data_IF_690813118336
#
_entry.id   IF_690813118336
#
_cell.length_a   1.000
_cell.length_b   1.000
_cell.length_c   1.000
_cell.angle_alpha   90.00
_cell.angle_beta   90.00
_cell.angle_gamma   90.00
#
_symmetry.space_group_name_H-M   'P 1'
#
loop_
_entity.id
_entity.type
_entity.pdbx_description
1 polymer ?
#
# COMPACT_ATOMS: atom_id res chain seq x y z
N UNK A 1 0.28 -2.63 -29.71
CA UNK A 1 -0.87 -3.13 -28.91
C UNK A 1 -1.62 -1.80 -28.45
N UNK A 2 -2.28 -1.10 -28.78
CA UNK A 2 -3.31 -0.18 -27.74
C UNK A 2 -5.07 -0.90 -26.81
N UNK A 3 -5.26 -0.16 -26.52
CA UNK A 3 -6.67 -0.74 -25.98
C UNK A 3 -6.40 -2.04 -24.53
N UNK A 4 -5.96 -1.02 -23.48
CA UNK A 4 -6.50 -1.98 -21.87
C UNK A 4 -6.52 -0.79 -20.90
N UNK A 5 -6.83 0.12 -21.35
CA UNK A 5 -6.99 1.60 -20.51
C UNK A 5 -8.43 2.03 -20.38
N UNK A 6 -9.54 1.11 -20.56
CA UNK A 6 -11.35 1.74 -20.74
C UNK A 6 -11.94 0.55 -20.37
N UNK A 7 -11.60 -0.21 -19.83
CA UNK A 7 -12.25 -1.48 -19.14
C UNK A 7 -12.24 -1.61 -17.48
N UNK A 8 -12.30 -0.24 -16.64
CA UNK A 8 -12.99 -0.25 -15.51
C UNK A 8 -14.31 -0.54 -16.15
N UNK A 9 -15.34 -1.59 -15.18
CA UNK A 9 -16.23 -1.78 -15.99
C UNK A 9 -17.92 -0.76 -14.89
N UNK A 10 -17.70 0.00 -16.14
CA UNK A 10 -19.06 1.10 -15.49
C UNK A 10 -19.55 0.45 -13.95
N UNK A 11 -20.16 -1.00 -14.28
CA UNK A 11 -20.54 -1.70 -12.93
C UNK A 11 -19.68 -0.99 -11.86
N UNK A 12 -18.47 -1.05 -11.42
CA UNK A 12 -17.77 -1.01 -10.32
C UNK A 12 -18.22 0.27 -10.08
N UNK A 13 -18.52 1.37 -10.16
CA UNK A 13 -18.42 3.10 -10.44
C UNK A 13 -19.88 2.77 -9.87
N UNK A 14 -20.49 2.27 -10.17
CA UNK A 14 -22.22 1.93 -9.83
C UNK A 14 -22.23 1.79 -8.17
N UNK A 15 -21.46 0.58 -8.27
CA UNK A 15 -21.72 -0.11 -7.10
C UNK A 15 -21.09 0.43 -5.69
N UNK A 16 -19.72 1.04 -5.95
CA UNK A 16 -19.48 2.84 -5.24
C UNK A 16 -20.28 3.49 -4.85
N UNK A 17 -20.71 3.94 -5.79
CA UNK A 17 -21.62 5.19 -6.04
C UNK A 17 -22.88 4.27 -4.97
N UNK A 18 -23.32 3.41 -5.12
CA UNK A 18 -24.50 3.25 -4.06
C UNK A 18 -23.82 2.71 -2.72
N UNK A 19 -22.51 2.19 -2.71
CA UNK A 19 -21.95 1.80 -1.38
C UNK A 19 -22.02 3.38 -0.23
N UNK A 20 -21.46 4.71 -0.87
CA UNK A 20 -21.24 5.99 -0.58
C UNK A 20 -22.61 6.16 -0.63
N UNK A 21 -23.18 6.41 -0.70
CA UNK A 21 -25.07 6.43 -0.64
C UNK A 21 -25.44 5.98 0.47
N UNK A 22 -25.52 4.46 0.72
CA UNK A 22 -25.30 4.09 1.46
C UNK A 22 -25.54 4.57 2.88
N UNK A 23 -23.37 4.30 3.41
CA UNK A 23 -23.17 5.38 3.94
C UNK A 23 -23.83 6.31 4.25
N UNK A 24 -24.20 7.17 3.79
CA UNK A 24 -24.37 8.78 3.74
C UNK A 24 -25.82 8.86 4.31
N UNK A 25 -26.66 7.99 4.11
CA UNK A 25 -27.69 7.83 4.25
C UNK A 25 -27.71 7.14 5.67
N UNK A 26 -27.09 6.45 6.10
CA UNK A 26 -26.73 5.92 7.69
C UNK A 26 -26.67 7.16 8.31
N UNK A 27 -25.72 7.60 7.84
CA UNK A 27 -24.63 9.50 8.63
C UNK A 27 -25.94 10.39 9.17
N UNK A 28 -26.42 10.46 7.73
CA UNK A 28 -27.39 11.38 8.14
C UNK A 28 -28.77 11.10 9.20
N UNK A 29 -29.15 9.72 9.14
CA UNK A 29 -30.10 9.29 10.03
C UNK A 29 -29.36 9.31 11.49
N UNK A 30 -28.09 8.67 11.30
CA UNK A 30 -27.79 8.87 12.97
C UNK A 30 -27.54 10.08 13.45
N UNK A 31 -27.43 11.34 12.63
CA UNK A 31 -26.98 13.11 12.85
C UNK A 31 -29.02 13.29 12.85
N UNK A 32 -29.66 12.99 12.63
CA UNK A 32 -31.44 13.09 12.92
C UNK A 32 -31.85 12.50 13.96
N UNK A 33 -30.94 11.55 14.62
CA UNK A 33 -31.47 10.61 15.69
C UNK A 33 -30.64 11.56 16.88
N UNK A 34 -29.49 12.19 16.22
CA UNK A 34 -28.91 13.40 17.84
C UNK A 34 -29.56 14.25 18.02
N UNK A 35 -29.88 15.11 16.62
CA UNK A 35 -30.54 16.71 16.90
C UNK A 35 -32.15 16.80 17.02
N UNK A 36 -32.69 15.68 16.39
CA UNK A 36 -34.34 15.35 16.51
C UNK A 36 -34.68 14.77 17.92
N UNK A 37 -35.66 15.64 18.42
CA UNK A 37 -36.54 15.11 19.94
C UNK A 37 -38.06 14.65 19.17
N UNK A 38 -38.28 14.00 19.85
CA UNK A 38 -39.73 12.70 19.66
C UNK A 38 -40.09 12.35 18.24
N UNK A 39 -41.16 12.70 17.79
CA UNK A 39 -41.35 11.79 16.59
C UNK A 39 -40.06 12.14 15.53
N UNK A 40 -39.21 13.04 15.00
CA UNK A 40 -38.55 12.87 14.57
C UNK A 40 -37.05 12.15 14.58
N UNK A 41 -36.75 11.78 15.97
CA UNK A 41 -35.83 10.96 16.41
C UNK A 41 -36.39 9.18 16.09
N UNK A 42 -37.59 8.82 16.07
CA UNK A 42 -38.41 7.96 15.43
C UNK A 42 -38.26 7.84 13.86
N UNK A 43 -38.67 8.71 13.34
CA UNK A 43 -38.48 8.73 11.61
C UNK A 43 -37.03 8.49 11.40
N UNK A 44 -35.89 8.90 12.11
CA UNK A 44 -34.86 8.38 11.92
C UNK A 44 -33.73 7.20 11.73
N UNK A 45 -34.58 6.25 12.07
CA UNK A 45 -34.66 4.79 12.34
C UNK A 45 -34.49 4.27 10.98
N UNK A 46 -35.38 4.74 9.72
CA UNK A 46 -35.48 4.74 8.15
C UNK A 46 -34.58 4.62 7.78
N UNK A 47 -34.12 6.17 7.57
CA UNK A 47 -32.81 6.12 6.70
C UNK A 47 -31.15 5.08 7.21
N UNK A 48 -31.20 5.04 8.67
CA UNK A 48 -30.28 4.24 9.23
C UNK A 48 -30.21 2.84 8.46
N UNK A 49 -31.66 2.22 8.82
CA UNK A 49 -32.04 0.62 8.06
C UNK A 49 -31.77 0.24 6.70
N UNK A 50 -32.31 1.24 6.25
CA UNK A 50 -32.20 1.66 4.50
C UNK A 50 -30.77 1.71 4.03
N UNK A 51 -30.33 2.84 4.91
CA UNK A 51 -29.27 3.17 4.10
C UNK A 51 -27.72 1.42 4.57
N UNK A 52 -27.88 1.01 5.58
CA UNK A 52 -27.59 -0.58 6.31
C UNK A 52 -27.94 -1.15 5.21
N UNK A 53 -29.16 -1.33 4.86
CA UNK A 53 -29.22 -2.73 3.84
C UNK A 53 -28.53 -2.16 2.83
N UNK A 54 -29.01 -0.74 2.03
CA UNK A 54 -28.52 -0.52 0.69
C UNK A 54 -26.82 -0.84 0.60
N UNK A 55 -25.97 -0.22 1.56
CA UNK A 55 -24.64 -0.46 1.74
C UNK A 55 -24.44 -1.75 2.20
N UNK A 56 -24.67 -2.68 2.72
CA UNK A 56 -24.70 -4.37 3.00
C UNK A 56 -24.84 -4.91 1.55
N UNK A 57 -25.63 -4.67 1.00
CA UNK A 57 -26.14 -5.59 -0.57
C UNK A 57 -25.03 -5.05 -1.16
N UNK A 58 -24.75 -3.49 -1.84
CA UNK A 58 -23.91 -3.24 -2.31
C UNK A 58 -22.34 -3.93 -2.01
N UNK A 59 -21.93 -3.60 -1.07
CA UNK A 59 -21.09 -4.46 -0.67
C UNK A 59 -20.44 -5.65 -1.06
N UNK A 60 -22.13 -6.28 -0.79
CA UNK A 60 -21.96 -8.12 -1.39
C UNK A 60 -21.67 -8.30 -2.47
N UNK A 61 -22.72 -7.59 -2.95
CA UNK A 61 -22.85 -7.47 -4.67
C UNK A 61 -21.29 -7.20 -5.44
N UNK A 62 -20.73 -6.16 -4.63
CA UNK A 62 -19.11 -5.43 -5.15
C UNK A 62 -18.42 -6.68 -5.11
N UNK A 63 -18.52 -7.79 -3.78
CA UNK A 63 -17.80 -8.82 -3.47
C UNK A 63 -17.85 -9.95 -4.61
N UNK A 64 -18.96 -10.19 -4.87
CA UNK A 64 -19.40 -11.25 -5.96
C UNK A 64 -18.58 -10.74 -7.33
N UNK A 65 -18.59 -9.44 -7.51
CA UNK A 65 -18.20 -8.86 -9.10
C UNK A 65 -16.33 -9.00 -9.08
N UNK A 66 -16.08 -8.57 -7.45
CA UNK A 66 -14.61 -8.76 -7.33
C UNK A 66 -14.35 -10.56 -7.59
N UNK A 67 -14.77 -11.12 -6.83
CA UNK A 67 -14.62 -12.82 -7.28
C UNK A 67 -14.64 -13.46 -8.42
N UNK A 68 -15.92 -13.03 -9.59
CA UNK A 68 -16.06 -13.48 -10.91
C UNK A 68 -14.79 -12.66 -11.59
N UNK A 69 -14.37 -11.21 -11.08
CA UNK A 69 -13.27 -10.95 -11.71
C UNK A 69 -12.09 -11.84 -11.89
N UNK A 70 -11.39 -11.79 -10.55
CA UNK A 70 -10.44 -12.98 -9.56
C UNK A 70 -10.18 -14.50 -10.39
N UNK A 71 -11.40 -15.01 -10.58
CA UNK A 71 -11.83 -15.99 -11.38
C UNK A 71 -11.24 -16.11 -13.33
N UNK A 72 -12.15 -14.85 -13.87
CA UNK A 72 -11.62 -14.39 -15.32
C UNK A 72 -10.40 -14.08 -15.14
N UNK A 73 -9.62 -13.85 -14.69
CA UNK A 73 -8.05 -13.80 -14.71
C UNK A 73 -6.73 -14.77 -14.63
N UNK A 74 -7.98 -15.60 -13.66
CA UNK A 74 -7.18 -16.71 -13.54
C UNK A 74 -7.58 -17.96 -15.02
N UNK A 75 -8.64 -17.92 -15.24
CA UNK A 75 -9.30 -18.85 -16.76
C UNK A 75 -8.07 -17.97 -17.88
N UNK A 76 -7.99 -16.99 -18.11
CA UNK A 76 -6.91 -16.09 -18.62
C UNK A 76 -5.85 -16.34 -18.77
N UNK A 77 -4.99 -16.83 -17.54
CA UNK A 77 -4.00 -17.45 -17.40
C UNK A 77 -3.75 -18.48 -17.84
N UNK A 78 -4.84 -19.21 -17.32
CA UNK A 78 -4.94 -20.63 -17.49
C UNK A 78 -4.90 -21.33 -19.09
N UNK A 79 -5.39 -20.37 -19.89
CA UNK A 79 -5.22 -20.29 -21.33
C UNK A 79 -3.95 -19.93 -22.32
N UNK A 80 -3.45 -18.75 -21.38
CA UNK A 80 -1.91 -18.59 -21.78
C UNK A 80 -0.53 -19.33 -21.28
N UNK A 81 -0.68 -20.76 -20.31
CA UNK A 81 0.00 -21.53 -19.84
C UNK A 81 -0.81 -22.67 -19.15
N UNK A 82 -0.52 -23.48 -20.29
CA UNK A 82 -1.55 -24.81 -19.93
C UNK A 82 -0.53 -25.92 -18.99
N UNK A 83 0.89 -25.39 -18.98
CA UNK A 83 1.97 -26.68 -17.90
C UNK A 83 1.32 -26.58 -16.36
N UNK A 84 0.43 -25.57 -15.61
CA UNK A 84 0.28 -25.60 -14.51
C UNK A 84 -0.82 -26.05 -13.83
N UNK A 85 -0.88 -27.39 -14.53
CA UNK A 85 -2.56 -27.54 -14.40
C UNK A 85 -2.90 -28.61 -13.70
N UNK A 86 -2.47 -29.14 -12.46
CA UNK A 86 -1.95 -29.30 -11.35
C UNK A 86 -2.47 -29.13 -10.16
N UNK A 87 -2.45 -27.98 -9.52
CA UNK A 87 -1.92 -27.39 -8.02
C UNK A 87 -3.09 -26.14 -7.73
N UNK A 88 -4.30 -25.89 -8.46
CA UNK A 88 -4.92 -24.43 -7.47
C UNK A 88 -5.96 -24.86 -7.28
N UNK A 89 -6.07 -25.44 -5.90
CA UNK A 89 -7.31 -25.85 -5.25
C UNK A 89 -7.37 -23.95 -4.65
N UNK A 90 -8.01 -23.66 -4.99
CA UNK A 90 -9.02 -22.28 -4.28
C UNK A 90 -9.92 -22.63 -3.63
N UNK A 91 -9.93 -22.64 -2.20
CA UNK A 91 -10.47 -23.42 -1.02
C UNK A 91 -11.86 -22.75 -0.79
N UNK A 92 -12.73 -23.17 -1.78
CA UNK A 92 -13.97 -22.39 -1.46
C UNK A 92 -14.75 -22.13 -0.22
N UNK A 93 -13.58 -22.29 1.38
CA UNK A 93 -13.72 -22.12 2.51
C UNK A 93 -13.22 -20.80 2.71
N UNK A 94 -12.21 -20.35 1.98
CA UNK A 94 -12.02 -18.62 2.57
C UNK A 94 -12.81 -18.03 2.12
N UNK A 95 -13.29 -17.99 1.19
CA UNK A 95 -14.54 -17.24 0.43
C UNK A 95 -16.05 -17.11 1.40
N UNK A 96 -16.24 -17.90 2.25
CA UNK A 96 -16.99 -18.17 2.82
C UNK A 96 -17.37 -17.57 4.78
N UNK A 97 -15.71 -17.46 5.12
CA UNK A 97 -15.40 -16.73 6.48
C UNK A 97 -15.35 -14.59 6.16
N UNK A 98 -14.54 -14.12 4.85
CA UNK A 98 -15.06 -12.71 4.42
C UNK A 98 -16.16 -12.68 4.51
N UNK A 99 -16.98 -13.46 3.93
CA UNK A 99 -19.01 -13.15 3.80
C UNK A 99 -19.58 -12.92 5.12
N UNK A 100 -18.71 -14.12 5.86
CA UNK A 100 -19.38 -14.38 7.39
C UNK A 100 -18.76 -12.41 8.14
N UNK A 101 -17.23 -12.00 7.94
CA UNK A 101 -17.16 -10.57 9.00
C UNK A 101 -17.88 -9.48 8.00
N UNK A 102 -18.02 -9.68 6.65
CA UNK A 102 -19.19 -8.56 6.02
C UNK A 102 -20.20 -8.63 6.80
N UNK A 103 -21.14 -9.48 7.22
CA UNK A 103 -22.37 -9.52 7.59
C UNK A 103 -22.27 -9.28 8.91
N UNK A 104 -21.56 -9.72 9.26
CA UNK A 104 -21.22 -9.35 11.10
C UNK A 104 -21.11 -7.90 11.46
N UNK A 105 -19.92 -7.34 10.65
CA UNK A 105 -20.19 -5.84 10.67
C UNK A 105 -21.04 -5.11 10.67
N UNK A 106 -21.86 -5.32 9.46
CA UNK A 106 -23.16 -4.53 9.08
C UNK A 106 -24.29 -5.32 10.49
N UNK A 107 -24.28 -5.97 10.88
CA UNK A 107 -25.09 -6.63 11.58
C UNK A 107 -24.40 -5.90 13.38
N UNK A 108 -23.53 -5.67 13.55
CA UNK A 108 -23.02 -5.11 15.07
C UNK A 108 -23.21 -3.50 14.64
N UNK A 109 -23.18 -2.65 13.51
CA UNK A 109 -23.52 -1.57 13.45
C UNK A 109 -25.13 -1.02 13.56
N UNK A 110 -25.92 -1.78 12.58
CA UNK A 110 -27.14 -2.04 13.02
C UNK A 110 -27.87 -1.96 14.50
N UNK A 111 -26.76 -3.05 15.53
CA UNK A 111 -26.92 -3.08 16.84
C UNK A 111 -26.33 -1.96 17.84
N UNK A 112 -25.36 -1.18 17.25
CA UNK A 112 -24.88 -0.03 17.83
C UNK A 112 -25.76 1.04 17.74
N UNK A 113 -26.12 1.36 16.44
CA UNK A 113 -27.47 2.35 16.13
C UNK A 113 -28.92 1.88 17.22
N UNK A 114 -29.32 1.08 17.59
CA UNK A 114 -30.32 0.94 18.98
C UNK A 114 -29.62 1.27 19.47
N UNK A 115 -28.71 0.62 20.49
CA UNK A 115 -28.04 1.10 21.87
C UNK A 115 -27.70 2.81 21.92
N UNK A 116 -27.70 3.46 21.01
CA UNK A 116 -27.30 4.61 21.33
C UNK A 116 -28.78 5.83 21.50
N UNK A 117 -29.40 5.33 20.99
CA UNK A 117 -30.90 6.40 21.41
C UNK A 117 -31.34 6.02 22.73
N UNK A 118 -30.90 5.10 23.93
CA UNK A 118 -31.29 5.28 25.18
C UNK A 118 -30.47 6.01 26.50
N UNK A 119 -28.89 6.42 25.99
CA UNK A 119 -27.98 6.85 26.78
C UNK A 119 -28.14 8.68 26.66
N UNK A 120 -29.09 9.30 27.26
CA UNK A 120 -29.04 10.71 27.19
C UNK A 120 -27.97 12.09 27.67
N UNK A 121 -27.78 13.21 27.12
CA UNK A 121 -27.77 13.82 27.90
C UNK A 121 -26.20 14.37 28.42
N UNK A 122 -25.90 15.46 27.94
CA UNK A 122 -24.89 16.39 28.62
C UNK A 122 -24.14 17.61 28.41
N UNK A 123 -24.23 18.79 28.04
CA UNK A 123 -23.28 19.82 28.00
C UNK A 123 -22.29 20.02 26.27
N UNK A 124 -21.81 21.28 26.15
CA UNK A 124 -22.29 22.33 26.30
C UNK A 124 -21.77 23.35 25.17
N UNK A 125 -22.29 24.73 24.75
CA UNK A 125 -22.03 24.82 23.62
C UNK A 125 -21.49 26.03 24.03
N UNK A 126 -19.73 26.55 23.07
CA UNK A 126 -18.85 27.30 23.34
C UNK A 126 -18.51 27.45 21.37
N UNK A 127 -18.10 28.41 20.69
CA UNK A 127 -18.12 29.83 20.66
C UNK A 127 -16.98 30.13 19.69
N UNK A 128 -17.58 30.54 18.42
CA UNK A 128 -16.57 31.24 17.48
C UNK A 128 -15.72 32.78 17.89
N UNK A 129 -14.85 32.78 16.94
CA UNK A 129 -14.50 33.25 15.63
C UNK A 129 -12.83 33.92 15.58
N UNK A 130 -12.61 33.29 14.39
CA UNK A 130 -11.86 34.28 13.26
C UNK A 130 -10.32 34.82 13.81
N UNK A 131 -9.17 35.20 12.50
CA UNK A 131 -8.52 36.26 12.73
C UNK A 131 -7.65 35.85 11.21
N UNK A 132 -8.20 36.64 10.57
CA UNK A 132 -6.89 37.09 8.76
C UNK A 132 -5.47 37.32 9.56
N UNK A 133 -4.39 36.72 8.57
CA UNK A 133 -2.90 37.69 9.03
C UNK A 133 -2.57 37.17 7.65
N UNK A 134 -2.36 38.22 6.68
CA UNK A 134 -1.91 38.45 5.29
C UNK A 134 0.02 38.44 5.32
N UNK A 135 0.97 38.18 4.48
CA UNK A 135 2.10 38.02 4.14
C UNK A 135 3.07 38.81 4.70
N UNK A 136 4.47 38.85 4.37
CA UNK A 136 5.10 39.64 3.04
C UNK A 136 6.39 38.63 2.54
N UNK A 137 6.95 38.96 1.10
CA UNK A 137 7.42 38.11 0.34
C UNK A 137 9.09 38.58 0.79
N UNK A 138 10.12 37.93 0.03
CA UNK A 138 11.41 38.42 -0.62
C UNK A 138 12.10 37.23 -0.33
N UNK A 139 13.16 36.77 -1.61
CA UNK A 139 13.74 37.67 -2.86
C UNK A 139 14.60 36.59 -3.20
N UNK A 140 14.92 36.89 -4.61
CA UNK A 140 15.32 36.11 -5.87
C UNK A 140 16.86 36.45 -6.19
N UNK A 141 18.05 35.36 -6.50
CA UNK A 141 18.92 35.28 -7.18
C UNK A 141 20.39 34.68 -6.30
N UNK A 142 21.46 34.68 -6.53
CA UNK A 142 21.86 33.79 -8.42
C UNK A 142 22.88 32.85 -7.31
N UNK A 143 22.82 31.74 -8.66
CA UNK A 143 24.73 30.79 -8.92
C UNK A 143 25.52 31.54 -9.12
N UNK A 144 26.90 30.24 -7.58
CA UNK A 144 28.30 29.99 -8.05
C UNK A 144 28.03 28.47 -9.24
N UNK A 145 28.34 28.63 -10.46
CA UNK A 145 29.53 27.61 -10.70
C UNK A 145 30.61 27.27 -9.72
N UNK A 146 31.20 25.85 -8.76
CA UNK A 146 32.36 25.82 -8.51
C UNK A 146 32.56 24.21 -8.70
N UNK A 147 33.51 24.31 -9.32
CA UNK A 147 33.93 22.65 -9.85
C UNK A 147 34.81 22.17 -7.92
N UNK A 148 34.52 21.76 -7.29
CA UNK A 148 35.20 21.03 -5.89
C UNK A 148 33.95 19.52 -5.97
N UNK A 149 35.11 18.46 -6.20
CA UNK A 149 35.06 17.00 -6.14
C UNK A 149 34.52 17.45 -4.63
N UNK A 150 33.44 16.94 -3.87
CA UNK A 150 32.86 16.82 -2.86
C UNK A 150 33.47 15.48 -2.11
N UNK A 151 33.95 15.54 -0.82
CA UNK A 151 34.72 14.53 -0.24
C UNK A 151 33.44 15.09 0.74
N UNK A 152 31.98 15.78 0.65
CA UNK A 152 31.35 15.68 1.97
C UNK A 152 30.16 14.16 1.75
N UNK A 153 30.48 13.65 2.84
CA UNK A 153 29.23 12.56 2.60
C UNK A 153 27.55 12.93 1.77
N UNK A 154 26.67 12.22 1.16
CA UNK A 154 25.74 12.56 0.28
C UNK A 154 24.59 13.05 1.85
N UNK A 155 24.12 13.74 1.57
CA UNK A 155 23.31 14.48 2.32
C UNK A 155 22.07 13.20 2.76
N UNK A 156 21.98 12.99 3.77
CA UNK A 156 20.80 11.67 4.49
C UNK A 156 19.54 12.42 4.83
N UNK A 157 18.62 11.62 4.67
CA UNK A 157 17.21 11.72 5.41
C UNK A 157 16.99 11.18 6.06
N UNK A 158 15.75 11.64 7.25
CA UNK A 158 15.06 10.46 8.08
C UNK A 158 13.80 11.22 7.59
N UNK A 159 12.80 10.09 8.51
CA UNK A 159 10.90 10.18 7.89
C UNK A 159 10.80 11.73 8.46
N UNK A 160 9.76 12.10 7.93
CA UNK A 160 9.30 13.48 8.31
C UNK A 160 10.51 14.88 7.81
N UNK A 161 11.77 14.34 8.22
CA UNK A 161 13.01 15.19 6.80
C UNK A 161 13.62 14.99 6.24
N UNK A 162 12.91 14.43 5.10
CA UNK A 162 13.52 14.00 3.48
C UNK A 162 14.81 15.02 3.24
N UNK A 163 15.35 14.04 2.12
CA UNK A 163 16.67 14.90 1.27
C UNK A 163 15.89 14.99 0.03
N UNK A 164 16.67 15.55 -0.83
CA UNK A 164 16.21 15.83 -2.39
C UNK A 164 16.26 14.52 -3.26
N UNK A 165 16.27 14.52 -4.34
CA UNK A 165 16.14 13.15 -4.95
C UNK A 165 17.39 13.16 -5.19
N UNK A 166 17.94 11.80 -5.40
CA UNK A 166 18.98 11.00 -6.10
C UNK A 166 19.06 10.62 -7.62
N UNK A 167 19.51 11.36 -8.63
CA UNK A 167 19.87 11.08 -10.04
C UNK A 167 20.70 9.83 -10.06
N UNK A 168 20.40 9.12 -10.87
CA UNK A 168 21.22 8.21 -11.40
C UNK A 168 21.89 9.00 -12.73
N UNK A 169 23.52 8.50 -13.00
CA UNK A 169 24.50 9.14 -13.82
C UNK A 169 24.04 9.49 -14.74
N UNK A 170 23.14 8.49 -15.58
CA UNK A 170 22.55 8.63 -16.92
C UNK A 170 21.65 9.54 -17.05
N UNK A 171 20.89 10.26 -15.62
CA UNK A 171 19.83 10.90 -15.93
C UNK A 171 18.03 10.48 -15.92
N UNK A 172 18.39 9.07 -16.24
CA UNK A 172 17.32 8.33 -16.55
C UNK A 172 16.28 7.72 -15.36
N UNK A 173 16.91 7.55 -13.89
CA UNK A 173 16.45 7.24 -13.15
C UNK A 173 16.14 8.26 -12.03
N UNK A 174 15.13 8.60 -11.43
CA UNK A 174 15.10 9.18 -10.21
C UNK A 174 14.68 8.50 -8.79
N UNK A 175 15.35 8.77 -7.59
CA UNK A 175 15.48 8.06 -6.26
C UNK A 175 14.76 9.09 -5.33
N UNK A 176 13.76 9.25 -5.08
CA UNK A 176 13.52 10.14 -4.27
C UNK A 176 13.50 9.36 -2.41
N UNK A 177 13.61 9.70 -1.26
CA UNK A 177 12.59 9.65 0.20
C UNK A 177 10.92 10.02 -0.12
N UNK A 178 10.36 8.89 0.53
CA UNK A 178 8.80 9.30 0.30
C UNK A 178 8.73 10.10 1.96
N UNK A 179 8.34 10.92 1.33
CA UNK A 179 8.08 12.01 2.57
C UNK A 179 6.49 12.24 3.01
N UNK A 180 5.37 11.83 2.59
CA UNK A 180 3.99 11.64 2.62
C UNK A 180 3.91 10.53 3.50
N UNK A 181 2.97 10.69 4.91
CA UNK A 181 2.82 9.64 5.59
C UNK A 181 2.47 8.72 5.61
N UNK A 182 1.09 8.38 4.94
CA UNK A 182 0.38 7.38 4.29
C UNK A 182 0.74 6.74 3.46
N UNK A 183 1.63 7.15 2.65
CA UNK A 183 2.66 6.74 1.59
C UNK A 183 3.70 5.63 2.61
N UNK A 184 4.45 6.73 2.77
CA UNK A 184 5.52 6.15 3.65
C UNK A 184 4.60 4.85 5.01
N UNK A 185 3.76 5.09 5.62
CA UNK A 185 2.33 4.00 6.01
C UNK A 185 2.74 2.38 5.28
N UNK A 186 2.17 3.06 3.97
CA UNK A 186 1.52 1.55 3.05
C UNK A 186 3.60 0.98 2.76
N UNK A 187 4.49 1.99 2.61
CA UNK A 187 5.62 1.23 1.99
C UNK A 187 6.18 0.54 3.33
N UNK A 188 6.54 0.67 4.65
CA UNK A 188 6.77 0.02 5.55
C UNK A 188 5.99 -0.48 6.53
N UNK A 189 4.89 -0.40 6.59
CA UNK A 189 3.70 -1.69 6.85
C UNK A 189 3.45 -2.73 6.50
N UNK A 190 4.21 -3.08 5.02
CA UNK A 190 4.58 -4.39 4.35
C UNK A 190 5.51 -4.69 4.94
N UNK A 191 6.49 -4.39 5.92
CA UNK A 191 7.87 -5.05 6.43
C UNK A 191 7.35 -5.55 8.08
N UNK A 192 7.66 -6.78 8.39
CA UNK A 192 7.51 -6.61 10.06
C UNK A 192 8.88 -7.00 10.93
N UNK A 193 8.96 -5.47 11.19
CA UNK A 193 10.73 -5.41 11.93
C UNK A 193 10.42 -4.48 12.83
N UNK A 194 10.94 -4.83 14.18
CA UNK A 194 11.23 -4.04 15.15
C UNK A 194 12.26 -2.85 15.40
N UNK A 195 12.85 -2.82 13.39
CA UNK A 195 13.77 -1.81 13.20
C UNK A 195 12.72 -0.61 12.57
N UNK A 196 13.48 0.54 12.52
CA UNK A 196 13.09 1.67 11.56
C UNK A 196 12.80 0.92 10.29
N UNK A 197 12.44 2.16 9.81
CA UNK A 197 11.85 1.44 8.43
C UNK A 197 12.21 3.28 7.16
N UNK A 198 12.90 2.83 6.20
CA UNK A 198 12.72 4.28 5.17
C UNK A 198 12.26 3.91 4.09
N UNK A 199 11.72 4.71 3.51
CA UNK A 199 10.77 4.27 2.16
C UNK A 199 11.49 5.25 1.39
N UNK A 200 11.67 4.58 -0.40
CA UNK A 200 12.56 5.15 -1.31
C UNK A 200 11.33 5.27 -2.82
N UNK A 201 11.14 5.91 -3.14
CA UNK A 201 10.54 6.16 -4.28
C UNK A 201 11.00 6.13 -5.46
N UNK A 202 11.09 5.19 -6.33
CA UNK A 202 12.08 5.14 -7.92
C UNK A 202 11.43 5.61 -9.03
N UNK A 203 11.63 6.44 -10.03
CA UNK A 203 10.65 6.39 -11.08
C UNK A 203 11.46 6.57 -12.19
N UNK A 204 11.52 5.77 -13.03
CA UNK A 204 12.71 5.47 -14.22
C UNK A 204 11.50 5.60 -15.62
N UNK A 205 12.86 6.32 -16.67
CA UNK A 205 11.97 6.55 -17.64
C UNK A 205 12.29 5.65 -18.69
N UNK A 206 13.21 4.82 -18.71
CA UNK A 206 13.41 3.60 -19.36
C UNK A 206 13.57 2.24 -18.02
N UNK A 207 12.47 0.95 -18.94
CA UNK A 207 12.93 -0.46 -18.21
C UNK A 207 14.28 -0.76 -17.67
N UNK A 208 14.57 -1.44 -16.78
CA UNK A 208 16.13 -1.73 -16.55
C UNK A 208 15.87 -2.70 -15.33
N UNK A 209 17.08 -3.31 -14.67
CA UNK A 209 17.18 -3.58 -13.26
C UNK A 209 18.27 -2.77 -12.48
N UNK A 210 17.57 -2.10 -11.60
CA UNK A 210 18.14 -1.06 -10.85
C UNK A 210 18.79 -1.92 -9.76
N UNK A 211 20.24 -1.73 -9.37
CA UNK A 211 20.89 -1.81 -8.15
C UNK A 211 21.10 -0.19 -7.21
N UNK A 212 20.50 -0.32 -6.31
CA UNK A 212 20.42 0.90 -5.45
C UNK A 212 21.19 0.24 -4.12
N UNK A 213 22.58 1.40 -3.63
CA UNK A 213 23.01 1.53 -2.49
C UNK A 213 22.52 2.18 -1.72
N UNK A 214 21.59 1.87 -0.45
CA UNK A 214 21.52 2.64 0.72
C UNK A 214 22.40 2.69 1.83
N UNK A 215 22.79 4.01 2.73
CA UNK A 215 23.52 3.81 3.70
C UNK A 215 22.78 4.35 4.38
N UNK A 216 23.15 4.38 5.50
CA UNK A 216 22.40 4.41 6.76
C UNK A 216 23.66 5.04 7.82
N UNK A 217 23.09 6.21 8.66
CA UNK A 217 23.85 6.90 9.74
C UNK A 217 22.82 7.04 10.83
N UNK A 218 23.81 7.20 12.16
CA UNK A 218 22.99 7.94 13.79
C UNK A 218 22.75 9.42 13.35
N UNK A 219 23.20 10.52 12.59
CA UNK A 219 23.20 11.31 12.18
C UNK A 219 22.95 11.83 10.48
N UNK A 220 22.10 12.93 10.21
CA UNK A 220 22.27 13.44 8.81
C UNK A 220 23.49 14.00 8.50
N UNK A 221 24.85 14.10 8.44
CA UNK A 221 25.83 13.92 8.28
C UNK A 221 26.88 12.71 8.72
N UNK A 222 26.58 12.11 9.30
CA UNK A 222 27.26 11.37 10.08
C UNK A 222 28.28 10.32 8.78
N UNK A 223 28.69 9.54 9.54
CA UNK A 223 29.83 8.25 8.47
C UNK A 223 28.67 7.06 8.21
N UNK A 224 28.66 6.61 7.38
CA UNK A 224 27.94 5.58 6.96
C UNK A 224 28.49 4.56 7.85
N UNK A 225 27.23 3.91 8.79
CA UNK A 225 27.47 3.09 9.89
C UNK A 225 27.21 1.76 8.96
N UNK A 226 26.19 1.51 8.11
CA UNK A 226 25.44 0.25 7.47
C UNK A 226 25.82 0.66 5.95
N UNK A 227 25.84 -0.18 4.86
CA UNK A 227 24.94 -0.18 3.77
C UNK A 227 24.19 -1.43 3.54
N UNK A 228 23.38 -0.97 2.47
CA UNK A 228 22.36 -2.21 2.05
C UNK A 228 22.01 -1.78 0.34
N UNK A 229 22.35 -3.11 -0.35
CA UNK A 229 22.38 -2.84 -1.49
C UNK A 229 21.24 -3.58 -2.12
N UNK A 230 19.77 -3.38 -2.56
CA UNK A 230 18.02 -3.42 -3.25
C UNK A 230 18.69 -3.94 -4.77
N UNK A 231 17.85 -4.87 -5.47
CA UNK A 231 17.74 -5.50 -7.02
C UNK A 231 16.39 -4.92 -7.03
N UNK A 232 16.26 -3.88 -7.93
CA UNK A 232 14.76 -3.45 -7.92
C UNK A 232 14.23 -3.81 -9.68
N UNK A 233 13.56 -4.56 -10.23
CA UNK A 233 13.10 -3.88 -11.48
C UNK A 233 12.00 -2.95 -11.81
N UNK A 234 12.52 -1.56 -12.49
CA UNK A 234 11.67 -0.28 -12.53
C UNK A 234 11.08 -0.95 -14.27
N UNK A 235 9.83 0.27 -14.69
CA UNK A 235 9.70 0.26 -15.54
C UNK A 235 9.13 1.90 -16.35
N UNK A 236 9.36 2.12 -17.16
CA UNK A 236 8.68 3.90 -17.68
C UNK A 236 6.72 3.64 -16.98
N UNK A 237 6.61 4.93 -16.40
CA UNK A 237 5.36 4.85 -16.03
C UNK A 237 4.47 4.10 -14.66
N UNK A 238 5.83 3.70 -14.50
CA UNK A 238 4.73 2.83 -13.08
C UNK A 238 6.59 3.21 -12.08
N UNK A 239 5.95 3.74 -10.74
CA UNK A 239 6.64 4.43 -9.60
C UNK A 239 6.56 2.82 -8.73
N UNK A 240 8.16 2.57 -8.89
CA UNK A 240 8.73 1.45 -7.79
C UNK A 240 8.91 2.29 -6.09
N UNK A 241 8.51 1.84 -5.29
CA UNK A 241 8.57 2.00 -4.10
C UNK A 241 9.39 0.87 -3.07
N UNK A 242 10.19 1.15 -2.58
CA UNK A 242 11.39 0.16 -1.66
C UNK A 242 11.59 1.09 -0.50
N UNK A 243 10.92 -0.30 0.50
CA UNK A 243 10.99 -0.35 1.92
C UNK A 243 12.87 -0.93 2.15
N UNK A 244 12.97 -0.52 2.95
CA UNK A 244 14.54 -0.70 3.91
C UNK A 244 14.57 -0.47 5.43
N UNK A 245 15.06 -1.67 5.89
CA UNK A 245 15.03 -1.74 7.54
C UNK A 245 16.20 -1.41 8.29
N UNK A 246 15.83 -0.24 9.59
CA UNK A 246 17.23 -0.91 10.33
C UNK A 246 17.25 0.37 11.31
N UNK A 247 17.65 -0.13 12.40
CA UNK A 247 17.98 0.75 13.29
C UNK A 247 18.51 2.22 13.38
N UNK A 248 19.07 2.51 12.29
CA UNK A 248 19.46 4.23 11.99
C UNK A 248 18.42 4.76 11.73
N UNK A 249 18.62 6.23 12.29
CA UNK A 249 17.27 7.40 12.13
C UNK A 249 17.26 8.07 10.83
N UNK A 250 18.93 7.93 9.86
CA UNK A 250 19.11 8.60 8.79
C UNK A 250 19.65 7.96 7.90
N UNK A 251 18.86 7.97 6.51
CA UNK A 251 19.19 7.20 5.50
C UNK A 251 19.22 8.02 4.16
N UNK A 252 20.08 7.39 3.44
CA UNK A 252 20.56 8.04 1.70
C UNK A 252 20.93 7.20 0.83
N UNK A 253 20.86 7.11 -0.15
CA UNK A 253 20.88 6.64 -1.71
C UNK A 253 22.37 6.73 -1.57
N UNK A 254 23.54 6.03 -1.52
CA UNK A 254 24.66 6.25 -1.84
C UNK A 254 25.60 5.82 -3.54
N UNK A 255 24.69 4.75 -4.26
CA UNK A 255 24.70 4.79 -6.27
C UNK A 255 23.68 4.14 -6.01
N UNK A 256 23.57 4.02 -7.20
CA UNK A 256 22.37 3.72 -8.13
C UNK A 256 22.68 3.16 -9.89
N UNK A 257 22.57 2.25 -10.01
CA UNK A 257 23.20 1.55 -11.51
C UNK A 257 22.27 0.97 -12.34
N UNK A 258 21.57 1.34 -13.22
CA UNK A 258 20.81 0.44 -14.01
C UNK A 258 21.15 -0.76 -14.69
N UNK A 259 21.36 -1.85 -14.70
CA UNK A 259 22.06 -3.09 -15.89
C UNK A 259 21.40 -3.45 -16.86
N UNK A 260 21.92 -3.57 -17.84
CA UNK A 260 21.87 -4.15 -19.37
C UNK A 260 21.44 -5.43 -19.38
N UNK A 261 21.40 -6.42 -18.62
CA UNK A 261 21.03 -7.73 -18.57
C UNK A 261 20.93 -8.33 -17.19
N UNK A 262 19.86 -9.38 -17.04
CA UNK A 262 19.94 -9.94 -15.34
C UNK A 262 20.64 -10.70 -15.16
N UNK A 263 21.39 -10.46 -14.26
CA UNK A 263 21.98 -11.28 -13.30
C UNK A 263 21.06 -11.77 -12.19
N UNK A 264 19.85 -11.72 -12.05
CA UNK A 264 19.31 -11.68 -10.70
C UNK A 264 18.42 -13.35 -11.80
N UNK A 265 18.64 -14.20 -10.58
CA UNK A 265 18.40 -15.50 -10.40
C UNK A 265 16.97 -15.34 -10.03
N UNK A 266 15.86 -14.99 -10.77
CA UNK A 266 14.45 -15.20 -10.51
C UNK A 266 13.82 -16.22 -9.93
N UNK A 267 14.81 -17.64 -9.70
CA UNK A 267 14.15 -18.91 -9.69
C UNK A 267 14.52 -19.64 -7.76
N UNK A 268 14.51 -18.19 -6.86
CA UNK A 268 15.39 -18.61 -5.33
C UNK A 268 13.92 -18.51 -4.96
N UNK A 269 12.91 -18.47 -5.40
CA UNK A 269 11.81 -18.89 -4.41
C UNK A 269 10.65 -19.69 -5.36
N UNK A 270 9.30 -20.46 -4.71
CA UNK A 270 8.25 -20.54 -5.10
C UNK A 270 7.26 -19.72 -4.24
N UNK A 271 6.01 -19.27 -4.61
CA UNK A 271 4.92 -18.76 -3.84
C UNK A 271 3.57 -18.67 -4.48
N UNK A 272 2.87 -18.49 -3.46
CA UNK A 272 1.41 -18.92 -3.12
C UNK A 272 0.95 -17.56 -2.36
N UNK A 273 -0.40 -17.72 -3.03
CA UNK A 273 -1.01 -16.95 -1.92
C UNK A 273 -1.35 -17.50 -0.80
N UNK A 274 -1.07 -16.68 0.68
CA UNK A 274 -1.29 -17.04 1.70
C UNK A 274 -2.61 -17.95 2.03
N UNK A 275 -2.54 -18.96 3.20
CA UNK A 275 -3.35 -19.36 3.40
C UNK A 275 -4.21 -18.98 4.48
N UNK A 276 -3.08 -17.91 5.72
CA UNK A 276 -3.08 -17.50 6.57
C UNK A 276 -3.18 -15.91 6.87
N UNK A 277 -4.11 -15.34 6.53
CA UNK A 277 -4.78 -13.89 6.78
C UNK A 277 -4.48 -13.02 8.08
N UNK A 278 -4.86 -13.94 9.11
CA UNK A 278 -4.26 -13.26 9.99
C UNK A 278 -2.74 -13.73 10.69
N UNK A 279 -2.08 -13.88 10.48
CA UNK A 279 -0.90 -13.60 10.20
C UNK A 279 -0.17 -12.43 9.90
N UNK A 280 -0.53 -11.67 9.48
CA UNK A 280 -0.26 -10.29 9.07
C UNK A 280 0.18 -9.36 9.72
N UNK A 281 1.23 -8.42 9.64
CA UNK A 281 1.70 -7.46 10.72
C UNK A 281 0.63 -6.47 11.39
N UNK A 282 0.88 -5.78 12.61
CA UNK A 282 -0.18 -4.70 12.91
C UNK A 282 -0.79 -3.97 12.37
N UNK A 283 0.48 -3.59 11.51
CA UNK A 283 0.21 -2.30 10.74
C UNK A 283 -0.82 -2.23 9.49
N UNK A 284 -0.60 -3.76 8.62
CA UNK A 284 -1.64 -4.06 7.74
C UNK A 284 -2.98 -4.20 8.28
N UNK A 285 -3.46 -3.90 9.60
CA UNK A 285 -4.70 -4.18 10.01
C UNK A 285 -5.80 -2.92 10.00
N UNK A 286 -4.61 -1.80 9.65
CA UNK A 286 -5.29 -0.35 9.59
C UNK A 286 -4.95 -0.11 7.79
N UNK A 287 -4.20 -0.79 7.21
CA UNK A 287 -3.68 -0.37 5.72
C UNK A 287 -4.45 -1.28 5.10
N UNK A 288 -4.64 -2.49 5.67
CA UNK A 288 -4.94 -3.60 4.47
C UNK A 288 -3.57 -4.29 3.92
N UNK A 289 -3.25 -5.32 4.00
CA UNK A 289 -2.25 -6.13 3.03
C UNK A 289 -2.60 -7.55 1.96
N UNK A 290 -2.24 -7.84 1.36
CA UNK A 290 -1.79 -8.89 0.31
C UNK A 290 -0.87 -10.16 0.71
N UNK A 291 -0.96 -10.99 1.48
CA UNK A 291 0.26 -12.03 1.93
C UNK A 291 0.67 -13.02 0.79
N UNK A 292 1.92 -13.53 0.68
CA UNK A 292 2.30 -14.86 -0.31
C UNK A 292 2.81 -15.34 0.60
N UNK A 293 2.79 -16.84 0.37
CA UNK A 293 3.97 -17.55 1.22
C UNK A 293 4.66 -18.11 0.15
N UNK A 294 7.03 -17.58 1.10
CA UNK A 294 7.54 -17.84 -0.25
C UNK A 294 7.97 -19.04 0.46
N UNK A 295 8.49 -19.97 -0.15
CA UNK A 295 9.09 -21.54 -0.23
C UNK A 295 10.42 -20.78 -0.49
N UNK A 296 11.18 -20.74 0.24
CA UNK A 296 13.18 -20.61 -0.86
C UNK A 296 13.61 -21.80 -1.03
N UNK A 297 14.07 -21.81 -1.94
CA UNK A 297 14.96 -23.10 -2.73
C UNK A 297 16.26 -22.56 -2.25
N UNK A 298 17.11 -22.14 -1.66
CA UNK A 298 18.13 -21.73 -1.09
C UNK A 298 18.38 -20.39 -0.08
N UNK A 299 19.15 -20.69 0.91
CA UNK A 299 19.26 -19.48 1.65
C UNK A 299 19.46 -18.24 0.87
N UNK A 300 18.86 -17.01 1.25
CA UNK A 300 19.24 -15.75 1.17
C UNK A 300 18.86 -14.90 1.96
N UNK A 301 19.89 -14.15 2.61
CA UNK A 301 20.12 -13.52 4.44
C UNK A 301 19.44 -12.01 3.26
N UNK A 302 19.37 -11.23 2.16
CA UNK A 302 19.06 -9.97 1.25
C UNK A 302 18.21 -10.50 0.41
N UNK A 303 17.42 -10.50 0.64
CA UNK A 303 16.25 -11.06 -0.74
C UNK A 303 15.75 -9.65 -0.87
N UNK A 304 15.43 -9.63 -1.97
CA UNK A 304 13.89 -8.09 -2.39
C UNK A 304 13.04 -9.42 -3.12
N UNK A 305 11.96 -9.35 -2.18
CA UNK A 305 10.55 -9.49 -2.83
C UNK A 305 9.58 -8.05 -3.45
N UNK A 306 9.71 -8.24 -4.76
CA UNK A 306 8.66 -7.05 -5.52
C UNK A 306 7.40 -7.43 -5.90
N UNK A 307 6.29 -7.39 -6.15
CA UNK A 307 5.12 -7.00 -6.17
C UNK A 307 4.42 -5.43 -6.85
N UNK A 308 3.34 -6.37 -7.66
CA UNK A 308 3.11 -5.34 -8.51
C UNK A 308 1.63 -4.72 -8.04
N UNK A 309 1.26 -3.83 -7.54
CA UNK A 309 0.34 -3.47 -6.40
C UNK A 309 -1.13 -2.45 -7.90
N UNK A 310 -1.94 -3.17 -7.43
CA UNK A 310 -3.13 -2.26 -8.34
C UNK A 310 -4.26 -1.41 -7.59
N UNK A 311 -3.74 -1.02 -6.49
CA UNK A 311 -4.62 -0.41 -5.36
C UNK A 311 -4.01 1.30 -5.18
N UNK A 312 -4.87 2.19 -5.03
CA UNK A 312 -3.93 3.39 -4.87
C UNK A 312 -4.05 4.15 -3.03
N UNK A 313 -3.48 3.78 -1.97
CA UNK A 313 -3.31 4.02 -0.91
C UNK A 313 -1.87 5.24 -1.25
N UNK A 314 -2.29 6.59 0.10
CA UNK A 314 -1.15 7.59 0.25
C UNK A 314 -0.92 7.89 -1.17
N UNK A 315 -1.26 8.27 -2.50
CA UNK A 315 -0.85 9.05 -3.13
C UNK A 315 0.48 7.80 -3.72
N UNK A 316 0.64 6.64 -3.31
CA UNK A 316 1.72 6.05 -4.67
C UNK A 316 1.25 5.89 -6.01
N UNK A 317 -0.11 6.03 -6.17
CA UNK A 317 -0.43 6.32 -7.49
C UNK A 317 -1.15 4.22 -7.80
N UNK A 318 -1.45 4.56 -8.73
CA UNK A 318 -2.40 2.96 -9.32
C UNK A 318 -1.61 3.02 -11.29
N UNK A 319 -1.21 1.95 -11.23
CA UNK A 319 -0.59 1.23 -10.79
C UNK A 319 1.06 1.56 -9.96
N UNK A 320 1.41 0.87 -9.27
CA UNK A 320 2.39 0.83 -8.28
C UNK A 320 3.72 -0.75 -8.26
N UNK A 321 5.09 -0.48 -8.00
CA UNK A 321 5.41 -1.45 -7.67
C UNK A 321 5.60 -1.24 -6.40
N UNK A 322 5.79 -2.16 -5.37
CA UNK A 322 6.77 -2.29 -3.60
C UNK A 322 7.61 -3.35 -4.13
N UNK A 323 8.35 -3.17 -3.49
CA UNK A 323 9.51 -3.59 -2.28
C UNK A 323 9.94 -3.80 -1.63
N UNK A 324 10.09 -5.45 -0.54
CA UNK A 324 10.06 -5.57 0.66
C UNK A 324 11.64 -6.33 0.63
N UNK A 325 12.20 -5.93 1.60
CA UNK A 325 13.27 -7.21 1.95
C UNK A 325 13.01 -8.18 3.06
N UNK A 326 13.46 -9.21 2.55
CA UNK A 326 13.09 -10.81 3.52
C UNK A 326 14.34 -11.65 3.80
N UNK A 327 14.60 -12.16 4.77
CA UNK A 327 15.83 -13.06 4.89
C UNK A 327 14.69 -14.38 4.41
N UNK A 328 15.41 -15.35 3.96
CA UNK A 328 14.77 -16.65 3.30
C UNK A 328 15.79 -17.30 3.88
N UNK A 329 15.14 -18.46 4.29
CA UNK A 329 16.02 -19.68 4.85
C UNK A 329 15.74 -20.76 4.03
N UNK A 330 16.27 -21.74 3.56
CA UNK A 330 16.20 -23.03 2.66
C UNK A 330 15.20 -23.76 3.27
N UNK A 331 13.65 -24.06 2.45
CA UNK A 331 12.94 -24.98 2.90
C UNK A 331 12.05 -24.20 3.87
N UNK A 332 12.77 -23.39 4.36
CA UNK A 332 11.53 -22.39 5.72
C UNK A 332 10.64 -21.54 4.97
N UNK A 333 9.08 -21.71 4.86
CA UNK A 333 8.45 -20.47 4.29
C UNK A 333 8.66 -19.77 5.31
N UNK A 334 8.26 -18.51 4.75
CA UNK A 334 8.00 -17.22 4.89
C UNK A 334 7.06 -16.12 4.65
N UNK A 335 6.31 -15.57 4.91
CA UNK A 335 5.15 -14.66 4.20
C UNK A 335 5.42 -13.47 4.06
N UNK A 336 5.45 -12.92 2.82
CA UNK A 336 5.61 -12.10 2.47
C UNK A 336 4.56 -11.04 1.65
N UNK A 337 4.53 -10.01 2.91
CA UNK A 337 2.75 -8.63 2.80
C UNK A 337 3.71 -7.44 1.64
N UNK A 338 2.45 -7.22 0.78
CA UNK A 338 2.10 -6.37 0.23
C UNK A 338 0.99 -5.73 0.89
N UNK A 339 1.54 -4.29 1.58
CA UNK A 339 0.83 -3.57 2.28
C UNK A 339 -0.38 -2.15 1.19
N UNK A 340 -0.84 -1.53 2.22
CA UNK A 340 -1.63 -0.28 1.36
C UNK A 340 -3.00 -1.03 -0.08
N UNK A 341 -3.53 -2.09 0.53
CA UNK A 341 -4.12 -2.94 -0.51
C UNK A 341 -5.46 -2.42 0.43
N UNK A 342 -6.27 -2.18 -0.21
CA UNK A 342 -8.21 -3.23 0.22
C UNK A 342 -8.64 -4.38 0.81
N UNK A 343 -7.26 -5.06 1.12
CA UNK A 343 -7.25 -6.58 0.97
C UNK A 343 -8.07 -7.55 0.04
N UNK A 344 -7.90 -7.22 -1.41
CA UNK A 344 -9.13 -7.91 -2.08
C UNK A 344 -7.88 -8.49 -2.95
N UNK A 345 -8.14 -10.50 -3.07
CA UNK A 345 -7.52 -11.05 -3.89
C UNK A 345 -7.45 -10.34 -5.51
N UNK A 346 -5.74 -10.01 -5.33
CA UNK A 346 -5.54 -9.16 -7.14
C UNK A 346 -5.42 -7.98 -6.72
N UNK A 347 -5.38 -7.11 -5.85
CA UNK A 347 -4.74 -5.96 -5.62
C UNK A 347 -3.44 -5.94 -5.23
N UNK A 348 -3.10 -7.03 -5.38
CA UNK A 348 -1.31 -6.81 -5.39
C UNK A 348 -0.82 -8.61 -6.02
N UNK A 349 0.36 -8.77 -6.37
CA UNK A 349 0.98 -9.87 -7.56
C UNK A 349 2.41 -10.19 -7.09
N UNK A 350 2.92 -10.92 -6.36
CA UNK A 350 4.14 -11.27 -6.20
C UNK A 350 4.82 -11.28 -7.77
N UNK A 351 5.62 -10.83 -8.15
CA UNK A 351 6.36 -10.92 -9.33
C UNK A 351 7.77 -11.29 -9.63
N UNK A 352 8.66 -10.99 -8.44
CA UNK A 352 9.85 -10.89 -8.61
C UNK A 352 10.50 -11.43 -7.21
N UNK A 353 11.24 -12.52 -7.19
CA UNK A 353 12.00 -12.61 -5.67
C UNK A 353 12.81 -12.55 -5.98
N UNK A 354 14.30 -11.88 -5.71
CA UNK A 354 15.37 -11.89 -6.28
C UNK A 354 16.66 -11.83 -5.07
N UNK A 355 17.49 -13.00 -5.50
CA UNK A 355 18.55 -12.78 -4.37
C UNK A 355 20.34 -12.66 -4.76
N UNK A 356 20.70 -12.01 -4.16
CA UNK A 356 22.74 -11.62 -4.48
C UNK A 356 22.99 -12.77 -3.50
#
# INVERSE_FOLDING_TARGET
>A
MRVVSALMPAQRRRHETWRWIGLGLVVAGVLLSVVGTGAVGVLAVVPIVTGGALFTVSSVRWWDLAVDTARSFQADQAVRSPQLEDRAIVSVAAVSSARRRAVVLGATLSVLALGAGVAGSVLPVLGSTQADGASPAAVDAPAPLSTATPTTAPARGAHGSPVGPFAVADGTVQIGQVDDEEAWSAVCGAVSSDSGCSAWAVVAANECDLDVTIGFADTQHGATTRTELRSVRVRPGTPVFVASVGDELWSGIESGACRSQPAVDEHVATWFATDDPEAAPEECWELGCIGFDVLPSRDCPQADVQFAVYDDYGGLGNPHDLVVPLELHEGTPVTAWASGTESFEGDAALTRVSCR
#
